data_IF_856944116514
#
_entry.id   IF_856944116514
#
_cell.length_a   1.000
_cell.length_b   1.000
_cell.length_c   1.000
_cell.angle_alpha   90.00
_cell.angle_beta   90.00
_cell.angle_gamma   90.00
#
_symmetry.space_group_name_H-M   'P 1'
#
loop_
_entity.id
_entity.type
_entity.pdbx_description
1 polymer ?
#
# COMPACT_ATOMS: atom_id res chain seq x y z
N UNK A 1 -20.11 24.02 17.13
CA UNK A 1 -19.77 24.08 15.56
C UNK A 1 -18.45 24.01 14.87
N UNK A 2 -17.19 24.37 15.77
CA UNK A 2 -16.23 24.40 14.71
C UNK A 2 -15.41 23.18 14.77
N UNK A 3 -15.15 22.18 15.44
CA UNK A 3 -14.64 20.86 16.12
C UNK A 3 -15.28 20.09 14.85
N UNK A 4 -16.43 19.96 13.86
CA UNK A 4 -16.56 19.40 12.66
C UNK A 4 -15.87 20.12 11.62
N UNK A 5 -15.63 21.58 11.71
CA UNK A 5 -15.13 22.01 10.44
C UNK A 5 -13.41 21.57 10.63
N UNK A 6 -12.65 21.36 11.78
CA UNK A 6 -11.37 20.99 11.77
C UNK A 6 -11.32 19.63 11.72
N UNK A 7 -12.19 18.77 11.49
CA UNK A 7 -12.28 17.31 11.87
C UNK A 7 -12.11 17.00 10.20
N UNK A 8 -13.23 17.81 9.53
CA UNK A 8 -13.33 17.85 8.23
C UNK A 8 -11.91 18.37 7.50
N UNK A 9 -11.59 19.46 7.86
CA UNK A 9 -10.59 19.74 7.30
C UNK A 9 -9.25 18.81 7.57
N UNK A 10 -8.47 18.32 8.42
CA UNK A 10 -7.75 17.29 8.96
C UNK A 10 -8.28 15.92 7.95
N UNK A 11 -9.47 15.46 8.03
CA UNK A 11 -9.44 14.38 7.34
C UNK A 11 -9.29 14.41 5.42
N UNK A 12 -9.68 15.70 5.36
CA UNK A 12 -10.12 16.40 3.46
C UNK A 12 -8.52 15.96 3.55
N UNK A 13 -7.23 16.76 4.38
CA UNK A 13 -6.26 16.91 4.43
C UNK A 13 -5.28 15.21 4.19
N UNK A 14 -6.07 14.78 4.92
CA UNK A 14 -5.00 13.44 5.02
C UNK A 14 -5.71 12.53 3.64
N UNK A 15 -7.05 12.81 3.45
CA UNK A 15 -7.68 11.73 2.01
C UNK A 15 -6.97 12.33 0.68
N UNK A 16 -6.68 13.78 1.13
CA UNK A 16 -5.55 14.28 -0.62
C UNK A 16 -3.91 13.58 -0.39
N UNK A 17 -3.98 12.97 0.63
CA UNK A 17 -2.48 12.00 0.29
C UNK A 17 -2.93 10.37 -0.53
N UNK A 18 -3.11 10.67 -2.05
CA UNK A 18 -2.79 9.48 -2.54
C UNK A 18 -1.40 8.76 -2.35
N UNK A 19 -1.60 7.81 -1.27
CA UNK A 19 -1.02 6.81 -1.16
C UNK A 19 -0.01 6.41 -1.93
N UNK A 20 1.25 5.63 -1.95
CA UNK A 20 1.70 4.90 -3.02
C UNK A 20 1.35 3.93 -3.86
N UNK A 21 0.18 3.44 -2.73
CA UNK A 21 -1.02 2.39 -3.91
C UNK A 21 -1.52 3.19 -4.66
N UNK A 22 -2.44 4.02 -4.37
CA UNK A 22 -3.37 5.04 -5.20
C UNK A 22 -2.43 5.55 -6.30
N UNK A 23 -1.01 6.00 -6.44
CA UNK A 23 -0.40 6.05 -7.20
C UNK A 23 0.19 5.00 -8.24
N UNK A 24 0.13 3.64 -7.72
CA UNK A 24 0.95 2.57 -8.12
C UNK A 24 -0.56 2.33 -9.27
N UNK A 25 -1.90 2.17 -8.49
CA UNK A 25 -3.10 1.73 -9.61
C UNK A 25 -3.17 2.91 -10.38
N UNK A 26 -2.99 4.28 -10.34
CA UNK A 26 -3.20 5.35 -11.36
C UNK A 26 -2.47 4.76 -12.19
N UNK A 27 -1.25 4.90 -12.08
CA UNK A 27 -0.14 4.51 -12.89
C UNK A 27 0.05 3.54 -14.11
N UNK A 28 -0.85 1.99 -13.61
CA UNK A 28 -0.77 0.95 -13.85
C UNK A 28 -2.41 0.61 -14.67
N UNK A 29 -2.85 1.58 -14.41
CA UNK A 29 -4.00 1.92 -15.17
C UNK A 29 -4.07 2.65 -16.37
N UNK A 30 -3.35 3.68 -16.06
CA UNK A 30 -2.73 4.34 -17.59
C UNK A 30 -2.18 4.24 -18.39
N UNK A 31 -1.19 3.13 -17.74
CA UNK A 31 -0.02 2.77 -18.67
C UNK A 31 -0.33 1.50 -19.57
N UNK A 32 -1.42 0.35 -19.22
CA UNK A 32 -1.48 -0.73 -19.29
C UNK A 32 -3.08 -0.93 -20.38
N UNK A 33 -3.94 -0.05 -19.84
CA UNK A 33 -5.46 0.20 -19.53
C UNK A 33 -6.73 -0.52 -18.36
N UNK A 34 -7.31 -0.48 -18.50
CA UNK A 34 -8.69 -0.31 -17.37
C UNK A 34 -8.67 -1.64 -17.35
N UNK A 35 -8.24 -3.18 -17.70
CA UNK A 35 -8.36 -4.42 -17.17
C UNK A 35 -7.36 -4.65 -16.56
N UNK A 36 -6.37 -4.29 -16.71
CA UNK A 36 -4.59 -4.43 -15.74
C UNK A 36 -5.08 -3.75 -15.16
N UNK A 37 -5.42 -2.50 -14.88
CA UNK A 37 -5.37 -1.75 -13.41
C UNK A 37 -6.56 -2.69 -12.82
N UNK A 38 -7.21 -3.24 -13.02
CA UNK A 38 -8.44 -4.29 -11.60
C UNK A 38 -7.88 -5.79 -11.29
N UNK A 39 -7.33 -6.05 -12.62
CA UNK A 39 -6.55 -7.06 -12.01
C UNK A 39 -5.50 -7.09 -10.60
N UNK A 40 -4.56 -5.55 -11.20
CA UNK A 40 -3.59 -5.25 -10.01
C UNK A 40 -3.87 -4.62 -8.81
N UNK A 41 -5.33 -4.12 -8.71
CA UNK A 41 -5.84 -3.69 -7.55
C UNK A 41 -6.27 -4.69 -6.88
N UNK A 42 -7.27 -5.76 -7.00
CA UNK A 42 -7.97 -7.26 -6.85
C UNK A 42 -6.52 -7.75 -5.98
N UNK A 43 -5.45 -7.96 -6.91
CA UNK A 43 -4.07 -8.74 -5.76
C UNK A 43 -3.74 -8.03 -4.92
N UNK A 44 -3.74 -6.63 -5.01
CA UNK A 44 -3.13 -6.16 -3.93
C UNK A 44 -4.13 -6.03 -2.92
N UNK A 45 -5.07 -5.49 -2.75
CA UNK A 45 -6.77 -6.02 -1.71
C UNK A 45 -6.08 -7.20 -1.18
N UNK A 46 -6.17 -8.00 -1.85
CA UNK A 46 -6.56 -9.57 -1.08
C UNK A 46 -4.41 -9.76 -0.41
N UNK A 47 -3.56 -9.43 -0.99
CA UNK A 47 -2.23 -9.27 -0.28
C UNK A 47 -2.27 -8.60 0.93
N UNK A 48 -3.20 -7.70 0.90
CA UNK A 48 -3.03 -6.82 2.18
C UNK A 48 -4.02 -7.27 3.26
N UNK A 49 -4.66 -7.62 3.04
CA UNK A 49 -5.56 -8.25 3.75
C UNK A 49 -5.22 -9.74 4.39
N UNK A 50 -4.46 -10.87 3.91
CA UNK A 50 -3.59 -11.83 3.97
C UNK A 50 -2.50 -11.21 4.91
N UNK A 51 -1.97 -10.09 4.81
CA UNK A 51 -0.50 -9.64 5.64
C UNK A 51 -1.23 -8.96 6.62
N UNK A 52 -2.38 -8.24 6.84
CA UNK A 52 -3.12 -7.52 7.94
C UNK A 52 -3.61 -8.81 8.73
N UNK A 53 -4.59 -9.78 8.17
CA UNK A 53 -4.72 -10.47 8.91
C UNK A 53 -3.37 -11.73 9.94
N UNK A 54 -2.65 -11.99 8.97
CA UNK A 54 -1.40 -12.54 9.59
C UNK A 54 -0.85 -11.68 10.52
N UNK A 55 -0.13 -10.82 10.63
CA UNK A 55 -0.06 -9.72 11.65
C UNK A 55 -0.96 -9.19 12.82
N UNK A 56 -2.29 -9.18 12.34
CA UNK A 56 -3.27 -8.97 13.39
C UNK A 56 -3.23 -10.19 14.62
N UNK A 57 -2.98 -11.39 13.67
CA UNK A 57 -3.43 -12.99 14.68
C UNK A 57 -1.80 -13.12 15.36
N UNK A 58 -0.49 -13.05 14.37
CA UNK A 58 0.86 -13.15 15.01
C UNK A 58 1.56 -12.04 15.70
N UNK A 59 1.06 -11.06 15.59
CA UNK A 59 1.54 -9.79 16.57
C UNK A 59 0.85 -9.61 18.15
N UNK A 60 -0.34 -9.82 17.75
CA UNK A 60 -1.29 -10.19 18.75
C UNK A 60 -0.50 -10.58 19.98
N UNK A 61 -0.70 -12.11 19.43
CA UNK A 61 -0.54 -13.00 20.65
C UNK A 61 1.57 -12.84 21.07
N UNK A 62 2.11 -11.93 20.42
CA UNK A 62 3.39 -11.60 20.74
C UNK A 62 3.48 -10.35 21.66
N UNK A 63 3.06 -9.47 21.38
CA UNK A 63 2.49 -8.26 22.67
C UNK A 63 2.17 -8.61 23.56
N UNK A 64 1.22 -9.38 23.85
CA UNK A 64 0.58 -10.04 25.32
C UNK A 64 1.52 -10.25 26.20
N UNK A 65 3.11 -10.68 25.65
CA UNK A 65 4.22 -11.40 26.76
C UNK A 65 4.95 -10.15 26.97
N UNK A 66 5.50 -9.19 26.68
CA UNK A 66 6.43 -8.82 26.88
C UNK A 66 6.07 -6.97 26.65
N UNK A 67 6.02 -5.94 28.04
CA UNK A 67 6.10 -4.40 27.26
C UNK A 67 7.17 -3.84 26.50
N UNK A 68 8.39 -4.27 26.97
CA UNK A 68 9.56 -3.94 26.00
C UNK A 68 9.26 -4.02 24.70
N UNK A 69 8.77 -5.24 23.69
CA UNK A 69 8.19 -5.52 22.73
C UNK A 69 7.78 -4.32 21.72
N UNK A 70 6.39 -3.94 22.61
CA UNK A 70 5.69 -3.00 22.12
C UNK A 70 6.52 -1.74 22.05
N UNK A 71 7.27 -1.55 22.81
CA UNK A 71 8.25 -0.32 23.24
C UNK A 71 9.88 -0.07 21.79
N UNK A 72 10.18 -1.40 21.40
CA UNK A 72 10.89 -1.30 20.67
C UNK A 72 10.51 -1.57 18.66
N UNK A 73 8.72 -1.84 18.75
CA UNK A 73 7.69 -1.48 17.57
C UNK A 73 7.73 -0.20 17.58
N UNK A 74 7.34 0.37 18.40
CA UNK A 74 7.38 1.72 18.68
C UNK A 74 8.58 2.76 17.95
N UNK A 75 9.56 2.41 18.06
CA UNK A 75 10.76 3.39 17.97
C UNK A 75 11.10 2.55 16.23
N UNK A 76 11.00 1.64 16.44
CA UNK A 76 11.14 0.96 14.83
C UNK A 76 10.05 1.67 13.89
N UNK A 77 8.64 1.79 14.31
CA UNK A 77 7.79 2.69 13.37
C UNK A 77 7.79 3.92 13.48
N UNK A 78 8.20 4.65 14.12
CA UNK A 78 9.16 6.30 14.33
C UNK A 78 10.19 6.22 13.26
N UNK A 79 11.41 5.29 12.62
CA UNK A 79 12.29 5.80 12.22
C UNK A 79 11.70 5.36 10.62
N UNK A 80 10.89 4.43 10.78
CA UNK A 80 10.49 4.18 9.24
C UNK A 80 9.23 4.91 8.75
N UNK A 81 8.85 5.44 9.44
CA UNK A 81 7.55 6.69 9.40
C UNK A 81 8.65 7.89 8.87
N UNK A 82 9.86 8.16 9.41
CA UNK A 82 10.82 9.47 9.29
C UNK A 82 11.57 9.02 8.29
N UNK A 83 11.80 8.02 8.01
CA UNK A 83 12.48 7.19 6.43
C UNK A 83 11.50 7.54 5.40
N UNK A 84 10.07 7.21 5.75
CA UNK A 84 9.31 7.18 4.29
C UNK A 84 9.30 8.88 4.37
N UNK A 85 8.81 9.30 5.02
CA UNK A 85 8.60 11.28 4.76
C UNK A 85 9.73 11.84 4.23
N UNK A 86 11.54 11.88 4.49
CA UNK A 86 12.11 11.91 4.03
C UNK A 86 12.58 11.73 2.58
N UNK A 87 12.21 9.99 2.20
CA UNK A 87 12.49 9.26 1.37
C UNK A 87 11.19 10.22 -0.23
N UNK A 88 9.67 10.57 0.62
CA UNK A 88 9.00 11.72 0.01
C UNK A 88 9.00 12.90 -0.27
N UNK A 89 9.60 13.46 0.69
CA UNK A 89 10.42 14.78 0.71
C UNK A 89 11.49 15.00 -0.52
N UNK A 90 12.37 14.14 -0.52
CA UNK A 90 13.00 13.92 -1.60
C UNK A 90 13.32 13.49 -3.29
N UNK A 91 11.98 13.39 -3.40
CA UNK A 91 11.38 13.39 -4.64
C UNK A 91 11.76 12.21 -5.41
N UNK A 92 12.22 10.87 -4.57
CA UNK A 92 12.93 9.88 -5.52
C UNK A 92 11.69 9.00 -6.11
N UNK A 93 11.61 9.19 -7.86
CA UNK A 93 11.00 8.33 -8.40
C UNK A 93 10.33 6.66 -7.75
N UNK A 94 9.30 6.48 -7.50
CA UNK A 94 8.91 5.17 -6.87
C UNK A 94 9.64 4.42 -7.71
N UNK A 95 10.57 3.57 -7.13
CA UNK A 95 11.87 2.36 -7.79
C UNK A 95 10.22 1.26 -8.34
N UNK A 96 10.78 1.26 -10.03
CA UNK A 96 9.96 0.26 -10.24
C UNK A 96 10.31 -0.95 -9.48
N UNK A 97 9.10 -1.42 -9.19
CA UNK A 97 8.81 -2.54 -8.75
C UNK A 97 8.49 -3.00 -10.38
N UNK A 98 9.39 -4.13 -10.69
CA UNK A 98 9.89 -4.87 -11.92
C UNK A 98 9.08 -5.60 -11.95
N UNK A 99 7.96 -5.97 -13.34
CA UNK A 99 7.52 -7.13 -13.90
C UNK A 99 7.64 -8.36 -13.28
N UNK A 100 5.95 -8.37 -12.90
CA UNK A 100 5.65 -9.54 -13.08
C UNK A 100 4.47 -9.92 -13.97
N UNK A 101 4.68 -9.90 -15.22
CA UNK A 101 5.00 -11.05 -16.48
C UNK A 101 4.47 -12.20 -15.54
N UNK A 102 2.73 -12.11 -15.40
CA UNK A 102 1.98 -12.97 -15.90
C UNK A 102 1.51 -13.47 -17.27
N UNK A 103 2.24 -12.94 -18.33
CA UNK A 103 1.82 -13.24 -19.52
C UNK A 103 0.88 -14.51 -19.61
N UNK A 104 -0.26 -14.55 -19.19
CA UNK A 104 -1.19 -16.04 -19.98
C UNK A 104 -1.25 -15.59 -21.21
N UNK A 105 -0.42 -15.04 -22.51
CA UNK A 105 -0.28 -15.23 -23.60
C UNK A 105 -0.18 -16.68 -23.74
N UNK A 106 -1.41 -17.12 -23.92
CA UNK A 106 -1.70 -17.92 -24.47
C UNK A 106 -2.19 -17.63 -26.14
N UNK A 107 -1.32 -17.68 -27.14
CA UNK A 107 -1.81 -17.19 -28.63
C UNK A 107 -3.22 -17.34 -29.18
N UNK A 108 -3.34 -16.20 -30.06
CA UNK A 108 -4.14 -16.59 -31.04
C UNK A 108 -3.93 -17.74 -31.85
N UNK A 109 -4.39 -18.52 -32.40
CA UNK A 109 -4.26 -19.71 -33.59
C UNK A 109 -5.73 -20.50 -33.50
N UNK A 110 -6.91 -19.93 -34.55
CA UNK A 110 -6.62 -20.51 -35.83
C UNK A 110 -5.78 -22.17 -36.03
N UNK A 111 -6.92 -22.68 -36.07
CA UNK A 111 -6.70 -24.07 -36.78
C UNK A 111 -7.76 -25.18 -36.09
N UNK A 112 -9.07 -24.86 -37.33
CA UNK A 112 -10.03 -26.36 -38.05
C UNK A 112 -11.39 -25.59 -38.28
#
# INVERSE_FOLDING_TARGET
MQELLSVTLITILAVISPGADFALVTRNSFTHGRTMGLWTTLGIGVGVQIHVFYTMVGVGIVIATQPAMLSALKIVGAVYLIYIGYQTFRGMPATSINDTQSSSHLSPCSSL
#
